data_IF_589826969199
#
_entry.id   IF_589826969199
#
_cell.length_a   1.000
_cell.length_b   1.000
_cell.length_c   1.000
_cell.angle_alpha   90.00
_cell.angle_beta   90.00
_cell.angle_gamma   90.00
#
_symmetry.space_group_name_H-M   'P 1'
#
loop_
_entity.id
_entity.type
_entity.pdbx_description
1 polymer ?
#
# COMPACT_ATOMS: atom_id res chain seq x y z
N UNK A 1 -17.27 14.14 18.45
CA UNK A 1 -16.42 13.58 18.79
C UNK A 1 -15.73 12.26 17.51
N UNK A 2 -15.18 12.68 16.62
CA UNK A 2 -14.78 11.66 15.34
C UNK A 2 -13.94 11.01 15.93
N UNK A 3 -14.36 9.30 14.64
CA UNK A 3 -12.89 8.32 14.60
C UNK A 3 -12.54 8.40 13.85
N UNK A 4 -11.28 8.19 13.98
CA UNK A 4 -10.19 7.72 13.34
C UNK A 4 -10.50 6.74 11.49
N UNK A 5 -10.28 7.19 10.78
CA UNK A 5 -10.61 6.94 9.22
C UNK A 5 -10.03 4.98 8.95
N UNK A 6 -9.24 4.82 9.75
CA UNK A 6 -8.44 3.11 9.77
C UNK A 6 -9.43 2.05 10.04
N UNK A 7 -9.65 1.79 8.67
CA UNK A 7 -10.30 0.06 8.29
C UNK A 7 -11.46 -0.24 9.25
N UNK A 8 -12.61 0.05 9.47
CA UNK A 8 -13.39 -0.28 10.29
C UNK A 8 -14.10 -1.85 10.06
N UNK A 9 -13.76 -2.89 10.43
CA UNK A 9 -14.41 -3.82 10.55
C UNK A 9 -15.71 -4.12 10.75
N UNK A 10 -16.64 -4.76 10.21
CA UNK A 10 -18.08 -4.34 10.41
C UNK A 10 -18.01 -5.49 11.36
N UNK A 11 -18.37 -5.51 12.90
CA UNK A 11 -18.61 -6.47 13.91
C UNK A 11 -19.34 -5.79 15.25
N UNK A 12 -18.36 -4.67 15.88
CA UNK A 12 -18.27 -4.45 17.16
C UNK A 12 -19.03 -2.99 17.58
N UNK A 13 -20.05 -3.37 18.67
CA UNK A 13 -20.94 -2.72 19.84
C UNK A 13 -20.35 -1.74 20.77
N UNK A 14 -21.19 -0.87 20.72
CA UNK A 14 -20.32 -0.17 21.99
C UNK A 14 -20.45 -0.95 23.41
N UNK A 15 -19.84 -0.57 24.30
CA UNK A 15 -19.67 0.11 25.24
C UNK A 15 -19.08 1.65 25.69
N UNK A 16 -19.66 1.83 27.03
CA UNK A 16 -18.66 3.34 27.28
C UNK A 16 -18.58 3.58 28.63
N UNK A 17 -17.10 3.99 29.30
CA UNK A 17 -16.71 5.03 30.87
C UNK A 17 -16.04 5.46 30.21
N UNK A 18 -16.58 6.63 31.47
CA UNK A 18 -15.24 7.95 31.19
C UNK A 18 -14.57 8.20 32.57
N UNK A 19 -13.22 8.74 32.71
CA UNK A 19 -13.03 9.11 33.62
C UNK A 19 -11.27 9.96 33.31
N UNK A 20 -10.55 10.80 33.94
CA UNK A 20 -10.02 11.72 33.75
C UNK A 20 -8.80 11.79 35.35
N UNK A 21 -7.41 11.80 35.20
CA UNK A 21 -6.86 12.91 35.64
C UNK A 21 -5.46 13.26 35.68
N UNK A 22 -5.21 14.99 35.62
CA UNK A 22 -3.45 15.25 36.13
C UNK A 22 -2.83 14.90 36.77
N UNK A 23 -1.49 14.83 37.40
CA UNK A 23 0.13 15.93 36.89
C UNK A 23 1.31 15.37 36.67
N UNK A 24 1.99 15.45 36.20
CA UNK A 24 3.53 15.53 37.17
C UNK A 24 4.34 15.56 35.02
N UNK A 25 5.69 16.06 35.85
CA UNK A 25 6.68 15.63 35.09
C UNK A 25 7.94 16.15 35.93
N UNK A 26 9.30 15.46 35.45
CA UNK A 26 10.63 16.30 35.75
C UNK A 26 11.52 15.68 34.10
N UNK A 27 12.80 16.54 34.05
CA UNK A 27 13.74 15.66 32.97
C UNK A 27 15.27 15.59 34.07
N UNK A 28 15.86 15.15 33.10
CA UNK A 28 17.09 14.71 33.83
C UNK A 28 18.12 14.45 32.46
N UNK A 29 19.10 15.23 32.30
CA UNK A 29 20.28 14.91 31.48
C UNK A 29 20.94 14.23 31.67
N UNK A 30 21.58 13.67 30.72
CA UNK A 30 22.53 12.43 30.63
C UNK A 30 23.54 12.74 28.91
N UNK A 31 25.11 12.38 29.27
CA UNK A 31 25.82 12.81 28.76
C UNK A 31 26.10 12.68 27.11
N UNK A 32 26.65 13.50 26.50
CA UNK A 32 26.70 13.50 24.66
C UNK A 32 27.55 11.87 24.39
N UNK A 33 27.03 11.11 23.13
CA UNK A 33 27.86 10.38 22.61
C UNK A 33 27.76 10.75 21.07
N UNK A 34 28.61 10.14 20.28
CA UNK A 34 29.72 10.59 19.21
C UNK A 34 28.85 10.74 18.23
N UNK A 35 28.53 11.64 16.86
CA UNK A 35 27.53 11.72 16.20
C UNK A 35 28.04 10.44 14.66
N UNK A 36 26.80 9.70 14.91
CA UNK A 36 26.64 8.57 13.43
C UNK A 36 26.61 9.33 12.34
N UNK A 37 27.32 8.37 11.57
CA UNK A 37 27.35 8.77 10.19
C UNK A 37 25.78 9.43 9.73
N UNK A 38 25.59 10.36 9.41
CA UNK A 38 24.04 10.94 9.03
C UNK A 38 23.37 10.12 7.75
N UNK A 39 22.69 9.38 7.99
CA UNK A 39 21.61 8.73 7.03
C UNK A 39 21.03 9.99 6.84
N UNK A 40 21.20 10.02 5.03
CA UNK A 40 20.94 11.27 4.30
C UNK A 40 19.63 10.88 3.84
N UNK A 41 18.77 11.37 4.34
CA UNK A 41 17.12 11.06 4.38
C UNK A 41 16.72 10.94 2.54
N UNK A 42 15.72 10.11 2.28
CA UNK A 42 15.73 9.72 1.03
C UNK A 42 14.17 10.65 0.04
N UNK A 43 13.69 11.39 0.85
CA UNK A 43 12.42 11.80 0.46
C UNK A 43 12.53 13.03 -0.36
N UNK A 44 11.42 12.62 -1.59
CA UNK A 44 11.79 14.14 -2.90
C UNK A 44 10.80 14.91 -2.35
N UNK A 45 9.82 14.73 -1.86
CA UNK A 45 8.64 15.47 -0.88
C UNK A 45 7.21 14.93 -1.37
N UNK A 46 6.67 15.79 -1.35
CA UNK A 46 4.85 15.49 -1.55
C UNK A 46 4.79 14.94 -2.80
N UNK A 47 3.92 14.13 -3.56
CA UNK A 47 3.76 13.77 -4.38
C UNK A 47 2.36 14.86 -5.38
N UNK A 48 2.07 15.59 -6.10
CA UNK A 48 0.91 16.14 -6.59
C UNK A 48 0.29 16.82 -6.09
N UNK A 49 0.98 17.77 -4.94
CA UNK A 49 0.38 18.91 -3.91
C UNK A 49 -0.62 19.62 -4.46
N UNK A 50 -2.04 19.47 -3.70
CA UNK A 50 -2.96 20.02 -4.32
C UNK A 50 -4.00 19.29 -5.56
N UNK A 51 -3.43 18.69 -5.92
CA UNK A 51 -4.39 17.96 -7.01
C UNK A 51 -4.08 16.14 -6.78
N UNK A 52 -3.21 15.33 -6.41
CA UNK A 52 -3.08 14.04 -5.78
C UNK A 52 -2.95 14.11 -4.51
N UNK A 53 -2.17 14.90 -3.76
CA UNK A 53 -2.46 14.78 -2.47
C UNK A 53 -3.00 16.21 -2.17
N UNK A 54 -4.30 16.33 -1.13
CA UNK A 54 -5.04 16.91 -1.40
C UNK A 54 -4.98 17.34 0.58
N UNK A 55 -6.71 17.58 0.69
CA UNK A 55 -6.97 17.47 2.46
C UNK A 55 -7.56 16.06 2.92
N UNK A 56 -7.47 15.26 1.82
CA UNK A 56 -8.09 14.28 1.90
C UNK A 56 -7.32 13.12 2.32
N UNK A 57 -7.33 11.82 2.35
CA UNK A 57 -6.64 10.92 2.67
C UNK A 57 -6.18 10.06 1.10
N UNK A 58 -5.04 9.78 0.94
CA UNK A 58 -4.45 9.59 -0.54
C UNK A 58 -3.59 8.30 -0.16
N UNK A 59 -3.96 7.49 -0.63
CA UNK A 59 -3.24 5.74 -0.41
C UNK A 59 -2.74 5.09 -1.40
N UNK A 60 -1.72 4.37 -1.49
CA UNK A 60 -1.03 3.64 -2.43
C UNK A 60 -1.42 4.28 -3.84
N UNK A 61 -0.56 4.89 -4.18
CA UNK A 61 0.30 5.93 -5.33
C UNK A 61 0.53 4.75 -6.39
N UNK A 62 -0.01 4.71 -7.56
CA UNK A 62 0.88 4.18 -8.60
C UNK A 62 0.65 4.71 -10.06
N UNK A 63 1.84 4.90 -10.52
CA UNK A 63 2.31 5.40 -11.65
C UNK A 63 2.46 4.89 -13.06
N UNK A 64 1.74 5.07 -14.10
CA UNK A 64 1.65 4.32 -15.33
C UNK A 64 2.89 3.96 -15.73
N UNK A 65 2.94 2.82 -16.72
CA UNK A 65 4.60 2.69 -17.43
C UNK A 65 5.46 4.01 -18.23
N UNK A 66 4.04 4.85 -18.95
CA UNK A 66 4.51 5.70 -19.29
C UNK A 66 4.69 7.22 -18.94
N UNK A 67 4.69 7.06 -17.46
CA UNK A 67 4.43 8.01 -16.57
C UNK A 67 3.62 9.15 -17.08
N UNK A 68 2.34 8.99 -17.75
CA UNK A 68 1.54 10.06 -18.46
C UNK A 68 0.73 9.92 -17.46
N UNK A 69 0.23 9.23 -16.26
CA UNK A 69 -1.05 8.53 -15.43
C UNK A 69 -0.49 8.27 -14.41
N UNK A 70 -1.18 9.44 -13.14
CA UNK A 70 -1.08 8.32 -11.49
C UNK A 70 -2.15 7.73 -11.39
N UNK A 71 -2.46 7.30 -10.81
CA UNK A 71 -3.61 6.12 -9.71
C UNK A 71 -3.67 6.22 -8.24
N UNK A 72 -4.46 6.17 -7.66
CA UNK A 72 -4.49 6.45 -5.92
C UNK A 72 -6.25 6.07 -5.57
N UNK A 73 -6.00 5.17 -3.81
CA UNK A 73 -7.05 5.28 -3.55
C UNK A 73 -7.06 6.53 -2.76
N UNK A 74 -8.64 6.54 -2.43
CA UNK A 74 -8.96 7.67 -1.44
C UNK A 74 -10.51 7.55 -0.71
N UNK A 75 -10.16 7.78 0.61
CA UNK A 75 -11.08 6.86 1.61
C UNK A 75 -12.16 8.43 2.09
N UNK A 76 -12.22 9.52 1.77
CA UNK A 76 -13.02 10.71 1.97
C UNK A 76 -12.81 11.71 1.06
N UNK A 77 -12.54 12.00 -0.04
CA UNK A 77 -12.36 12.66 -1.03
C UNK A 77 -13.48 12.93 -1.54
N UNK A 78 -13.86 14.02 -1.79
CA UNK A 78 -15.51 14.16 -2.24
C UNK A 78 -15.37 14.09 -3.84
N UNK A 79 -16.85 13.42 -4.31
CA UNK A 79 -16.42 13.38 -5.95
C UNK A 79 -16.58 11.45 -6.42
N UNK A 80 -16.20 10.87 -5.53
CA UNK A 80 -16.23 9.36 -5.83
C UNK A 80 -17.47 8.99 -6.04
N UNK A 81 -17.85 7.56 -6.59
CA UNK A 81 -18.99 6.70 -6.13
C UNK A 81 -19.30 6.13 -5.03
N UNK A 82 -18.56 5.66 -3.63
CA UNK A 82 -18.62 4.90 -3.17
C UNK A 82 -18.29 5.73 -1.78
N UNK A 83 -17.79 4.93 -0.87
CA UNK A 83 -16.83 5.32 0.43
C UNK A 83 -15.52 5.41 0.13
N UNK A 84 -14.75 4.48 -0.33
CA UNK A 84 -13.70 4.83 -0.93
C UNK A 84 -13.52 4.72 -2.24
N UNK A 85 -12.74 5.12 -3.11
CA UNK A 85 -12.68 5.28 -4.49
C UNK A 85 -11.18 5.38 -4.95
N UNK A 86 -11.04 4.62 -6.28
CA UNK A 86 -10.34 5.33 -6.51
C UNK A 86 -10.43 6.57 -7.79
N UNK A 87 -9.11 7.07 -7.81
CA UNK A 87 -8.97 8.56 -8.50
C UNK A 87 -7.38 8.48 -9.60
N UNK A 88 -7.55 9.18 -10.19
CA UNK A 88 -6.80 9.71 -11.36
C UNK A 88 -6.38 10.90 -11.62
N UNK A 89 -4.87 11.27 -12.44
CA UNK A 89 -4.50 12.26 -12.25
C UNK A 89 -3.67 11.92 -13.53
N UNK A 90 -3.96 13.30 -14.87
CA UNK A 90 -2.91 13.06 -15.84
C UNK A 90 -1.27 14.05 -16.10
N UNK A 91 -0.52 14.00 -16.25
CA UNK A 91 1.03 14.57 -16.59
C UNK A 91 0.89 15.60 -17.46
N UNK A 92 0.49 16.82 -17.49
CA UNK A 92 0.89 17.68 -18.49
C UNK A 92 1.67 19.49 -17.65
N UNK A 93 2.74 19.49 -18.84
CA UNK A 93 3.34 20.70 -18.61
C UNK A 93 4.76 20.06 -17.31
N UNK A 94 4.99 18.67 -16.98
CA UNK A 94 5.79 18.48 -15.65
C UNK A 94 4.68 18.21 -14.38
N UNK A 95 3.83 18.73 -14.59
CA UNK A 95 2.74 18.59 -13.36
C UNK A 95 1.39 17.61 -13.62
N UNK A 96 0.95 17.08 -12.14
CA UNK A 96 -0.47 16.37 -12.23
C UNK A 96 -1.74 17.67 -12.56
N UNK A 97 -2.29 17.03 -13.08
CA UNK A 97 -3.63 17.70 -13.24
C UNK A 97 -4.82 17.05 -13.72
N UNK A 98 -5.94 17.91 -13.81
CA UNK A 98 -7.54 17.56 -13.91
C UNK A 98 -7.69 15.85 -13.03
N UNK A 99 -7.64 15.75 -11.45
CA UNK A 99 -7.48 14.85 -10.42
C UNK A 99 -9.07 14.32 -11.08
N UNK A 100 -9.60 12.97 -10.93
CA UNK A 100 -10.98 12.26 -10.99
C UNK A 100 -11.35 11.65 -10.81
N UNK A 101 -12.79 10.97 -10.41
CA UNK A 101 -12.80 9.17 -10.19
C UNK A 101 -12.33 8.70 -10.88
N UNK A 102 -12.53 7.21 -10.79
CA UNK A 102 -12.69 6.47 -11.81
C UNK A 102 -13.53 5.73 -12.31
N UNK A 103 -13.93 5.38 -13.13
CA UNK A 103 -15.16 5.16 -14.21
C UNK A 103 -15.39 3.59 -13.75
N UNK A 104 -14.32 3.46 -12.98
CA UNK A 104 -14.89 1.61 -12.54
C UNK A 104 -14.94 1.10 -11.09
N UNK A 105 -15.49 2.36 -10.56
CA UNK A 105 -15.30 2.75 -8.89
C UNK A 105 -17.25 2.34 -8.92
N UNK A 106 -17.36 1.76 -7.95
CA UNK A 106 -18.72 1.54 -7.78
C UNK A 106 -19.05 1.90 -6.22
N UNK A 107 -20.16 1.81 -6.12
CA UNK A 107 -21.21 1.90 -4.50
C UNK A 107 -20.24 1.01 -3.16
N UNK A 108 -19.42 0.41 -3.55
CA UNK A 108 -18.32 -0.57 -3.08
C UNK A 108 -17.42 0.49 -2.15
N UNK A 109 -16.52 -0.14 -1.68
CA UNK A 109 -14.98 0.10 -1.33
C UNK A 109 -14.49 -0.27 -2.40
N UNK A 110 -13.37 0.46 -3.50
CA UNK A 110 -12.42 0.39 -4.71
C UNK A 110 -11.28 0.65 -3.48
N UNK A 111 -10.18 0.17 -3.82
CA UNK A 111 -8.62 0.13 -2.93
C UNK A 111 -7.62 0.07 -3.65
N UNK A 112 -6.34 0.65 -3.11
CA UNK A 112 -5.22 -0.13 -3.35
C UNK A 112 -4.97 -0.32 -4.65
N UNK A 113 -4.90 0.68 -5.91
CA UNK A 113 -4.63 0.76 -7.44
C UNK A 113 -3.25 0.42 -7.69
N UNK A 114 -2.91 -0.45 -8.52
CA UNK A 114 -1.63 -0.76 -8.65
C UNK A 114 -1.50 -1.16 -10.44
N UNK A 115 -1.15 -0.24 -11.45
CA UNK A 115 -0.62 -0.37 -12.78
C UNK A 115 -0.13 -1.70 -12.96
N UNK A 116 -0.22 -2.47 -13.84
CA UNK A 116 0.88 -3.55 -14.65
C UNK A 116 1.62 -3.00 -14.99
N UNK A 117 2.92 -3.68 -15.21
CA UNK A 117 4.40 -3.15 -15.53
C UNK A 117 3.98 -3.20 -17.25
N UNK A 118 3.53 -3.60 -17.91
CA UNK A 118 3.13 -3.93 -19.42
C UNK A 118 1.82 -2.47 -19.37
N UNK A 119 1.27 -1.66 -18.22
CA UNK A 119 0.48 -1.09 -18.71
C UNK A 119 -1.02 -1.16 -19.43
N UNK A 120 -1.23 -2.38 -19.42
CA UNK A 120 -2.79 -3.08 -20.08
C UNK A 120 -3.45 -3.12 -18.91
N UNK A 121 -2.98 -3.51 -18.01
CA UNK A 121 -4.16 -3.71 -16.71
C UNK A 121 -3.72 -3.12 -15.62
N UNK A 122 -4.97 -2.61 -14.78
CA UNK A 122 -4.70 -1.67 -13.69
C UNK A 122 -5.55 -3.21 -12.33
N UNK A 123 -4.94 -3.06 -11.14
CA UNK A 123 -5.38 -4.01 -9.93
C UNK A 123 -5.53 -3.01 -8.96
N UNK A 124 -6.87 -3.75 -8.42
CA UNK A 124 -6.76 -3.45 -7.02
C UNK A 124 -7.98 -4.35 -6.64
N UNK A 125 -8.33 -3.92 -5.05
CA UNK A 125 -9.14 -4.54 -4.47
C UNK A 125 -10.77 -3.73 -4.51
N UNK A 126 -11.89 -5.12 -4.00
CA UNK A 126 -12.64 -4.02 -3.73
C UNK A 126 -13.64 -5.20 -3.08
N UNK A 127 -14.83 -4.70 -2.52
CA UNK A 127 -16.14 -5.14 -1.47
C UNK A 127 -17.33 -5.17 -2.70
N UNK A 128 -17.21 -5.12 -3.89
CA UNK A 128 -18.21 -5.06 -4.79
C UNK A 128 -19.01 -6.50 -4.52
N UNK A 129 -20.45 -6.52 -4.28
CA UNK A 129 -21.40 -7.22 -4.92
C UNK A 129 -21.29 -8.00 -6.35
N UNK A 130 -21.04 -9.65 -6.04
CA UNK A 130 -20.78 -10.95 -6.66
C UNK A 130 -19.05 -11.28 -6.62
N UNK A 131 -18.82 -11.16 -5.44
CA UNK A 131 -17.31 -11.48 -4.83
C UNK A 131 -17.35 -12.62 -4.52
N UNK A 132 -16.43 -12.68 -4.13
CA UNK A 132 -16.40 -14.34 -3.54
C UNK A 132 -16.15 -14.39 -1.87
N UNK A 133 -15.09 -13.26 -1.60
CA UNK A 133 -15.03 -12.82 0.03
C UNK A 133 -15.70 -11.72 0.48
N UNK A 134 -15.00 -10.74 1.91
CA UNK A 134 -15.30 -9.41 1.82
C UNK A 134 -14.65 -8.74 0.79
N UNK A 135 -13.53 -8.48 1.16
CA UNK A 135 -12.65 -7.37 -0.07
C UNK A 135 -12.00 -8.42 -0.91
N UNK A 136 -12.19 -8.93 -2.08
CA UNK A 136 -11.49 -9.77 -2.94
C UNK A 136 -10.75 -8.89 -3.82
N UNK A 137 -9.49 -9.77 -4.86
CA UNK A 137 -8.76 -8.72 -5.47
C UNK A 137 -9.53 -8.86 -7.63
N UNK A 138 -9.45 -7.67 -7.71
CA UNK A 138 -10.07 -7.49 -9.38
C UNK A 138 -9.01 -7.03 -10.38
N UNK A 139 -8.91 -6.46 -11.36
CA UNK A 139 -8.64 -6.18 -12.49
C UNK A 139 -9.50 -5.48 -13.58
N UNK A 140 -9.26 -4.24 -14.10
CA UNK A 140 -9.93 -3.60 -15.32
C UNK A 140 -8.67 -3.59 -16.49
N UNK A 141 -8.67 -4.40 -18.01
CA UNK A 141 -8.19 -4.28 -19.01
C UNK A 141 -7.95 -2.06 -18.92
N UNK A 142 -6.91 -1.39 -20.02
CA UNK A 142 -6.97 -0.39 -19.96
C UNK A 142 -6.74 -0.46 -21.29
N UNK A 143 -7.77 -0.04 -22.14
CA UNK A 143 -7.77 0.29 -23.44
C UNK A 143 -6.85 1.58 -24.39
N UNK A 144 -6.37 1.63 -25.53
CA UNK A 144 -5.44 2.53 -25.78
C UNK A 144 -5.73 3.78 -26.45
N UNK A 145 -7.17 4.50 -26.17
CA UNK A 145 -7.80 5.27 -25.46
C UNK A 145 -7.94 5.59 -24.20
N UNK A 146 -7.12 5.32 -23.40
CA UNK A 146 -7.12 5.36 -21.78
C UNK A 146 -8.28 5.04 -21.24
N UNK A 147 -9.19 4.49 -21.41
CA UNK A 147 -10.55 3.96 -21.01
C UNK A 147 -10.08 2.81 -20.38
N UNK A 148 -11.16 2.60 -19.57
CA UNK A 148 -11.52 1.26 -18.88
C UNK A 148 -12.24 -0.04 -19.39
N UNK A 149 -11.92 -1.27 -18.94
CA UNK A 149 -12.48 -2.41 -19.73
C UNK A 149 -13.69 -2.77 -18.82
N UNK A 150 -14.40 -4.14 -18.95
CA UNK A 150 -14.86 -4.50 -17.84
C UNK A 150 -14.34 -4.52 -16.55
N UNK A 151 -14.87 -4.99 -15.35
CA UNK A 151 -14.11 -5.31 -14.00
C UNK A 151 -13.92 -6.73 -13.86
N UNK A 152 -12.97 -7.27 -13.65
CA UNK A 152 -12.72 -8.80 -13.92
C UNK A 152 -12.18 -9.22 -12.23
N UNK A 153 -12.86 -9.96 -11.40
CA UNK A 153 -12.65 -11.00 -10.11
C UNK A 153 -11.38 -11.74 -10.58
N UNK A 154 -10.85 -11.62 -9.84
CA UNK A 154 -9.34 -12.82 -10.11
C UNK A 154 -9.66 -14.20 -9.96
N UNK A 155 -10.46 -14.60 -9.01
CA UNK A 155 -11.08 -15.44 -8.42
C UNK A 155 -10.57 -16.49 -7.56
N UNK A 156 -11.01 -17.70 -7.64
CA UNK A 156 -10.52 -18.49 -6.40
C UNK A 156 -9.04 -19.19 -6.05
N UNK A 157 -8.63 -18.67 -6.97
CA UNK A 157 -6.63 -18.96 -7.00
C UNK A 157 -5.96 -18.14 -6.38
N UNK A 158 -6.81 -17.03 -6.04
CA UNK A 158 -6.57 -16.05 -5.16
C UNK A 158 -7.28 -15.35 -3.97
N UNK A 159 -8.89 -15.11 -4.32
CA UNK A 159 -9.76 -14.67 -3.80
C UNK A 159 -10.31 -15.95 -2.89
N UNK A 160 -10.64 -15.56 -1.24
CA UNK A 160 -10.87 -16.47 -0.06
C UNK A 160 -12.49 -15.93 0.20
N UNK A 161 -12.64 -16.62 1.20
CA UNK A 161 -14.09 -16.12 2.19
C UNK A 161 -13.55 -15.10 2.85
N UNK A 162 -12.28 -14.59 2.93
CA UNK A 162 -11.86 -13.57 4.10
C UNK A 162 -11.73 -12.14 3.07
N UNK A 163 -10.69 -11.47 3.63
CA UNK A 163 -10.20 -10.44 3.00
C UNK A 163 -8.66 -10.30 2.29
N UNK A 164 -8.73 -9.97 0.81
CA UNK A 164 -7.80 -10.34 -0.07
C UNK A 164 -7.41 -8.23 -0.52
N UNK A 165 -5.87 -8.12 -0.37
CA UNK A 165 -5.67 -6.40 -0.03
C UNK A 165 -4.10 -6.41 -1.04
N UNK A 166 -4.26 -5.07 -1.51
CA UNK A 166 -2.93 -4.37 -1.64
C UNK A 166 -2.22 -5.44 -3.05
N UNK A 167 -2.78 -5.61 -3.91
CA UNK A 167 -2.64 -6.40 -5.37
C UNK A 167 -1.23 -5.47 -6.23
N UNK A 168 -0.32 -6.61 -6.22
CA UNK A 168 0.87 -6.10 -6.58
C UNK A 168 1.08 -6.82 -7.64
N UNK A 169 1.01 -6.92 -8.96
CA UNK A 169 1.55 -7.64 -10.13
C UNK A 169 3.14 -7.12 -10.31
N UNK A 170 4.13 -8.39 -10.53
CA UNK A 170 4.96 -8.18 -11.20
C UNK A 170 5.24 -7.79 -12.28
N UNK A 171 6.52 -7.50 -12.40
CA UNK A 171 6.28 -6.37 -13.92
C UNK A 171 6.57 -7.06 -15.39
N UNK A 172 6.42 -8.26 -15.32
CA UNK A 172 6.35 -9.36 -16.41
C UNK A 172 5.10 -9.98 -15.87
N UNK A 173 4.43 -9.72 -15.20
CA UNK A 173 2.91 -10.26 -15.36
C UNK A 173 2.72 -11.46 -14.72
N UNK A 174 3.78 -12.47 -14.42
CA UNK A 174 4.04 -13.82 -13.92
C UNK A 174 3.73 -14.40 -12.67
N UNK A 175 3.77 -13.95 -11.54
CA UNK A 175 3.36 -12.99 -10.09
C UNK A 175 2.72 -12.44 -9.56
N UNK A 176 1.62 -12.41 -8.52
CA UNK A 176 1.27 -11.58 -8.39
C UNK A 176 1.42 -11.73 -6.24
N UNK A 177 2.14 -10.63 -6.04
CA UNK A 177 2.04 -10.26 -4.23
C UNK A 177 0.56 -10.02 -4.07
N UNK A 178 0.39 -10.04 -2.92
CA UNK A 178 -1.18 -9.86 -2.16
C UNK A 178 -1.08 -9.68 -0.79
N UNK A 179 -1.74 -9.23 -0.16
CA UNK A 179 -2.17 -9.96 1.34
C UNK A 179 -3.81 -10.57 1.49
N UNK A 180 -3.39 -11.20 1.96
CA UNK A 180 -4.66 -12.56 2.62
C UNK A 180 -5.19 -12.85 4.08
N UNK A 181 -6.30 -12.73 5.09
CA UNK A 181 -6.39 -13.31 5.80
C UNK A 181 -7.26 -14.67 5.68
N UNK A 182 -7.60 -15.00 4.96
CA UNK A 182 -8.08 -16.02 4.30
C UNK A 182 -7.71 -17.27 3.95
N UNK A 183 -6.24 -17.28 3.26
CA UNK A 183 -5.33 -18.22 2.53
C UNK A 183 -4.88 -19.32 3.66
N UNK A 184 -5.38 -18.65 5.15
CA UNK A 184 -4.03 -19.41 5.95
C UNK A 184 -2.96 -18.14 6.49
N UNK A 185 -2.16 -18.70 7.40
CA UNK A 185 -1.00 -17.92 7.75
C UNK A 185 -0.11 -18.27 9.37
N UNK A 186 0.15 -16.95 9.26
CA UNK A 186 0.78 -16.74 10.99
C UNK A 186 0.22 -16.01 11.77
N UNK A 187 -1.14 -15.07 11.43
CA UNK A 187 -1.37 -14.15 11.53
C UNK A 187 -3.13 -13.58 11.20
N UNK A 188 -3.29 -12.34 11.18
CA UNK A 188 -4.46 -11.82 10.30
C UNK A 188 -3.88 -12.00 8.91
N UNK A 189 -3.68 -10.76 8.59
CA UNK A 189 -3.18 -10.65 7.29
C UNK A 189 -1.97 -10.89 6.74
N UNK A 190 -1.64 -11.98 6.05
CA UNK A 190 -0.07 -12.49 5.59
C UNK A 190 -0.22 -12.28 4.08
N UNK A 191 1.27 -11.75 3.96
CA UNK A 191 1.88 -12.08 2.58
C UNK A 191 1.89 -13.35 1.60
N UNK A 192 1.25 -13.38 0.65
CA UNK A 192 1.28 -14.30 -0.28
C UNK A 192 1.60 -13.78 -1.79
N UNK A 193 2.43 -15.00 -2.42
CA UNK A 193 2.63 -14.73 -4.28
C UNK A 193 1.94 -15.54 -4.91
N UNK A 194 1.00 -15.92 -5.66
CA UNK A 194 0.38 -16.45 -6.32
C UNK A 194 1.27 -16.68 -8.11
N UNK A 195 1.23 -17.37 -8.89
CA UNK A 195 1.80 -17.76 -9.95
C UNK A 195 0.99 -17.73 -10.99
N UNK A 196 1.16 -16.99 -12.38
CA UNK A 196 0.25 -17.11 -13.49
C UNK A 196 0.36 -18.21 -14.04
N UNK A 197 -1.08 -18.94 -14.13
CA UNK A 197 -1.10 -20.04 -15.28
C UNK A 197 -0.94 -20.24 -16.89
N UNK A 198 -1.36 -19.22 -17.07
CA UNK A 198 -1.97 -18.65 -18.57
C UNK A 198 -3.35 -18.14 -18.64
N UNK A 199 -3.86 -18.49 -18.01
CA UNK A 199 -5.29 -18.18 -17.53
C UNK A 199 -5.68 -17.20 -16.00
N UNK A 200 -5.26 -17.90 -14.92
CA UNK A 200 -5.78 -17.23 -13.90
C UNK A 200 -4.54 -16.93 -12.87
N UNK A 201 -4.50 -16.25 -11.93
CA UNK A 201 -3.34 -16.38 -10.75
C UNK A 201 -3.75 -17.87 -9.84
N UNK A 202 -2.95 -18.45 -9.28
CA UNK A 202 -3.06 -19.76 -8.96
C UNK A 202 -1.63 -20.43 -7.75
N UNK A 203 -1.95 -21.09 -6.76
CA UNK A 203 -0.94 -21.89 -6.28
C UNK A 203 -0.14 -20.62 -5.17
N UNK A 204 -1.20 -19.81 -4.78
CA UNK A 204 -0.74 -18.38 -3.38
C UNK A 204 0.23 -19.71 -2.15
N UNK A 205 1.53 -19.27 -2.36
CA UNK A 205 2.07 -19.43 -1.25
C UNK A 205 2.36 -18.10 -0.10
N UNK A 206 2.55 -18.68 1.13
CA UNK A 206 3.07 -17.41 1.96
C UNK A 206 4.47 -16.87 1.51
N UNK A 207 4.78 -15.65 1.72
CA UNK A 207 6.05 -15.39 1.49
C UNK A 207 7.23 -15.31 2.77
N UNK A 208 8.13 -16.42 2.37
CA UNK A 208 9.02 -16.60 3.81
C UNK A 208 9.49 -15.85 4.07
N UNK A 209 9.21 -15.96 5.66
CA UNK A 209 10.16 -14.99 6.35
C UNK A 209 9.54 -14.16 7.44
N UNK A 210 9.16 -12.95 6.43
CA UNK A 210 8.38 -12.25 6.73
C UNK A 210 6.96 -12.19 7.63
N UNK A 211 6.22 -12.97 7.66
CA UNK A 211 4.67 -13.56 7.91
C UNK A 211 5.13 -13.79 9.38
N UNK A 212 4.06 -13.03 10.35
CA UNK A 212 4.26 -12.76 11.66
C UNK A 212 2.92 -12.83 12.93
N UNK A 213 2.73 -12.64 13.52
CA UNK A 213 1.17 -12.76 14.15
C UNK A 213 0.42 -11.04 13.90
N UNK A 214 1.05 -10.17 13.85
CA UNK A 214 0.87 -9.07 13.36
C UNK A 214 0.07 -9.24 12.04
N UNK A 215 -0.29 -7.71 11.33
CA UNK A 215 -0.71 -8.04 9.76
C UNK A 215 0.58 -7.45 8.81
N UNK A 216 0.89 -8.29 8.04
CA UNK A 216 1.58 -7.79 6.78
C UNK A 216 0.69 -7.46 6.00
N UNK A 217 0.78 -6.46 5.23
CA UNK A 217 0.39 -5.85 4.05
C UNK A 217 1.31 -5.18 3.58
N UNK A 218 0.13 -4.67 1.91
CA UNK A 218 0.65 -3.29 1.23
C UNK A 218 2.71 -4.04 0.50
N UNK A 219 2.64 -4.68 0.08
CA UNK A 219 3.94 -4.79 0.04
C UNK A 219 4.63 -4.73 -2.00
N UNK A 220 6.17 -4.17 -1.81
CA UNK A 220 6.73 -4.07 -3.20
C UNK A 220 7.66 -5.10 -3.03
N UNK A 221 7.96 -5.24 -4.28
CA UNK A 221 9.55 -6.00 -5.02
C UNK A 221 10.23 -4.87 -5.31
N UNK A 222 11.60 -5.14 -5.25
CA UNK A 222 13.33 -4.43 -5.25
C UNK A 222 14.08 -5.45 -5.53
N UNK A 223 14.33 -4.82 -7.31
CA UNK A 223 15.52 -5.88 -7.64
C UNK A 223 14.70 -7.03 -7.60
N UNK A 224 13.98 -7.68 -8.27
CA UNK A 224 13.58 -8.64 -8.64
C UNK A 224 13.12 -9.70 -7.75
N UNK A 225 12.41 -9.29 -6.57
CA UNK A 225 12.47 -9.71 -5.33
C UNK A 225 13.55 -10.24 -4.43
N UNK A 226 14.86 -9.53 -4.61
CA UNK A 226 16.40 -9.21 -3.34
C UNK A 226 15.57 -8.85 -2.48
N UNK A 227 14.68 -7.60 -2.33
CA UNK A 227 14.68 -6.94 -1.09
C UNK A 227 13.37 -6.76 -1.02
N UNK A 228 12.26 -7.04 -0.23
CA UNK A 228 11.01 -6.81 0.44
C UNK A 228 10.77 -5.52 0.68
N UNK A 229 9.80 -4.00 0.48
CA UNK A 229 9.44 -3.35 0.77
C UNK A 229 8.19 -3.66 1.54
N UNK A 230 7.35 -3.75 3.03
CA UNK A 230 5.96 -3.86 3.17
C UNK A 230 5.85 -3.40 4.39
N UNK A 231 4.08 -3.34 4.61
CA UNK A 231 3.68 -2.73 5.65
C UNK A 231 3.32 -3.58 6.77
N UNK A 232 3.27 -3.30 8.66
CA UNK A 232 3.08 -4.28 8.77
C UNK A 232 2.50 -3.74 9.84
N UNK A 233 1.51 -4.08 10.95
CA UNK A 233 0.86 -3.39 11.89
C UNK A 233 0.52 -4.77 13.04
N UNK A 234 0.25 -4.10 14.46
CA UNK A 234 -0.42 -5.06 15.16
C UNK A 234 -1.80 -5.65 15.20
N UNK A 235 -2.54 -4.53 14.57
CA UNK A 235 -3.85 -4.00 14.04
C UNK A 235 -4.41 -2.67 13.60
N UNK A 236 -4.43 -2.55 12.09
CA UNK A 236 -4.24 -1.51 11.30
C UNK A 236 -5.76 -0.42 11.45
N UNK A 237 -6.56 -1.07 12.06
CA UNK A 237 -8.02 -0.01 12.58
C UNK A 237 -7.41 0.50 13.72
N UNK A 238 -6.46 -0.29 14.47
CA UNK A 238 -6.44 0.81 16.11
C UNK A 238 -4.70 0.93 16.15
N UNK A 239 -3.74 0.54 16.05
CA UNK A 239 -2.20 0.71 15.60
C UNK A 239 -1.82 1.46 14.60
N UNK A 240 -0.17 2.07 14.78
CA UNK A 240 0.06 2.39 13.90
C UNK A 240 1.02 1.62 12.43
N UNK A 241 0.75 1.84 11.44
CA UNK A 241 1.58 1.15 10.34
C UNK A 241 3.02 1.63 10.25
N UNK A 242 3.31 0.53 9.87
CA UNK A 242 5.21 0.99 9.45
C UNK A 242 5.30 0.15 8.25
N UNK A 243 6.70 0.59 7.25
CA UNK A 243 6.89 -0.27 6.26
C UNK A 243 8.67 -0.48 6.69
N UNK A 244 8.68 -2.26 6.47
CA UNK A 244 9.95 -2.52 6.77
C UNK A 244 10.32 -3.11 5.56
N UNK A 245 11.75 -3.47 6.03
CA UNK A 245 12.51 -3.86 4.39
C UNK A 245 12.97 -5.38 5.06
N UNK A 246 12.79 -6.36 3.95
CA UNK A 246 13.77 -7.48 4.05
C UNK A 246 14.62 -8.13 3.14
N UNK A 247 15.33 -8.49 3.79
CA UNK A 247 16.31 -9.08 2.48
C UNK A 247 16.35 -10.60 1.42
N UNK A 248 16.53 -11.26 0.91
CA UNK A 248 16.21 -12.35 0.47
C UNK A 248 17.35 -13.12 0.90
N UNK A 249 17.85 -14.32 1.77
CA UNK A 249 18.92 -15.41 2.01
C UNK A 249 19.24 -16.20 1.08
N UNK A 250 18.35 -16.34 -0.24
CA UNK A 250 18.38 -17.42 -0.68
C UNK A 250 17.26 -18.37 -0.77
N UNK A 251 16.16 -18.68 0.26
CA UNK A 251 15.34 -19.29 0.51
C UNK A 251 14.09 -18.42 1.12
N UNK A 252 14.79 -17.58 2.36
CA UNK A 252 13.58 -16.64 2.45
C UNK A 252 14.00 -15.24 2.99
N UNK A 253 13.23 -14.22 3.15
CA UNK A 253 13.45 -13.36 3.89
C UNK A 253 13.69 -13.06 4.69
N UNK A 254 15.05 -12.47 5.70
CA UNK A 254 15.34 -11.86 6.59
C UNK A 254 14.39 -10.17 6.71
N UNK A 255 13.96 -10.09 8.26
CA UNK A 255 13.57 -8.89 8.48
C UNK A 255 14.81 -8.06 8.86
N UNK A 256 15.12 -6.66 7.90
CA UNK A 256 16.13 -5.81 8.21
C UNK A 256 15.88 -4.77 8.79
N UNK A 257 14.87 -4.45 9.26
CA UNK A 257 13.57 -3.76 10.41
C UNK A 257 13.31 -2.39 9.30
N UNK A 258 12.99 -1.56 9.99
CA UNK A 258 12.06 -0.59 9.25
C UNK A 258 12.32 0.47 8.78
N UNK A 259 12.36 0.74 7.34
CA UNK A 259 12.41 1.50 6.25
C UNK A 259 13.02 3.04 6.33
N UNK A 260 13.93 3.45 6.41
CA UNK A 260 14.59 4.99 6.71
C UNK A 260 14.16 5.91 6.36
N UNK A 261 12.77 6.18 6.91
CA UNK A 261 12.34 7.54 6.48
C UNK A 261 11.46 8.21 7.77
N UNK A 262 11.42 9.92 7.39
CA UNK A 262 11.53 10.89 8.90
C UNK A 262 10.26 10.94 9.22
N UNK A 263 8.91 10.08 8.62
CA UNK A 263 7.89 9.70 9.30
C UNK A 263 7.26 8.78 9.14
N UNK A 264 8.09 7.54 9.04
CA UNK A 264 8.04 6.03 9.49
C UNK A 264 8.21 5.67 10.70
N UNK A 265 8.12 6.40 12.08
CA UNK A 265 8.24 6.48 12.94
C UNK A 265 7.42 5.50 14.16
N UNK A 266 7.14 5.19 15.27
CA UNK A 266 6.43 4.56 16.36
C UNK A 266 5.08 4.58 15.95
N UNK A 267 4.77 5.61 15.90
CA UNK A 267 3.73 6.47 16.45
C UNK A 267 2.93 6.88 15.06
N UNK A 268 3.66 6.65 14.00
CA UNK A 268 3.18 7.07 12.85
C UNK A 268 2.97 5.96 11.80
N UNK A 269 1.78 6.33 10.40
CA UNK A 269 1.40 5.45 9.84
C UNK A 269 2.07 5.63 8.48
N UNK A 270 2.73 4.88 7.87
CA UNK A 270 3.30 4.51 6.56
C UNK A 270 3.08 3.39 6.09
N UNK A 271 2.49 3.28 4.55
CA UNK A 271 1.96 2.23 3.94
C UNK A 271 2.48 2.59 2.54
N UNK A 272 1.17 1.51 1.85
CA UNK A 272 1.43 1.63 0.45
C UNK A 272 2.37 1.91 -0.57
N UNK A 273 3.47 0.95 -0.42
CA UNK A 273 4.79 1.43 -1.05
C UNK A 273 4.61 0.58 -2.56
N UNK A 274 4.88 1.20 -2.90
CA UNK A 274 4.68 0.93 -4.95
C UNK A 274 6.09 1.35 -5.60
N UNK A 275 6.49 0.87 -6.88
CA UNK A 275 7.46 0.96 -7.27
C UNK A 275 7.07 1.90 -8.85
N UNK A 276 7.94 2.80 -8.83
CA UNK A 276 7.36 3.58 -10.05
C UNK A 276 7.84 3.15 -11.58
N UNK A 277 7.10 2.70 -12.18
CA UNK A 277 7.58 2.04 -13.21
C UNK A 277 7.90 2.25 -14.65
N UNK A 278 8.10 3.68 -14.45
CA UNK A 278 8.64 4.99 -15.59
C UNK A 278 9.80 5.16 -14.65
N UNK A 279 9.97 5.07 -13.59
CA UNK A 279 11.51 5.07 -12.87
C UNK A 279 11.63 4.31 -11.63
N UNK A 280 12.02 2.94 -12.36
CA UNK A 280 12.45 1.84 -11.17
C UNK A 280 12.70 1.68 -9.64
N UNK A 281 13.85 3.16 -9.94
CA UNK A 281 14.75 3.43 -8.99
C UNK A 281 14.47 4.82 -7.72
N UNK A 282 12.62 4.86 -7.93
CA UNK A 282 11.52 5.62 -7.26
C UNK A 282 10.58 4.97 -6.31
N UNK A 283 10.29 5.08 -5.30
CA UNK A 283 9.07 4.70 -4.69
C UNK A 283 8.26 5.66 -4.24
N UNK A 284 6.69 5.23 -4.13
CA UNK A 284 5.87 6.14 -3.71
C UNK A 284 5.02 5.57 -2.49
N UNK A 285 4.95 6.16 -1.61
CA UNK A 285 4.61 5.51 -0.10
C UNK A 285 3.76 6.75 0.42
N UNK A 286 2.55 6.16 1.23
CA UNK A 286 1.34 7.08 1.95
C UNK A 286 1.82 7.00 2.93
N UNK A 287 1.77 8.19 3.49
CA UNK A 287 2.23 8.71 5.45
C UNK A 287 1.56 9.85 5.71
N UNK A 288 1.35 10.07 6.97
CA UNK A 288 1.00 11.15 8.21
C UNK A 288 1.90 11.71 8.41
N UNK A 289 3.07 12.38 7.68
CA UNK A 289 4.39 13.06 7.83
C UNK A 289 3.87 14.18 8.69
N UNK A 290 4.33 15.21 9.39
CA UNK A 290 4.04 16.05 10.45
C UNK A 290 4.47 17.06 9.45
N UNK A 291 5.33 17.39 8.86
CA UNK A 291 5.96 18.40 7.18
C UNK A 291 7.24 17.82 6.74
N UNK A 292 6.59 18.12 5.23
CA UNK A 292 5.54 18.87 4.85
C UNK A 292 4.36 17.42 4.42
N UNK A 293 3.54 18.41 4.53
CA UNK A 293 1.94 18.15 4.38
C UNK A 293 0.86 18.47 3.80
N UNK A 294 0.34 17.84 2.90
CA UNK A 294 -1.48 18.26 2.69
C UNK A 294 -2.47 18.26 3.51
N UNK A 295 -2.58 16.62 3.72
CA UNK A 295 -3.99 16.22 4.25
C UNK A 295 -3.82 15.24 5.61
N UNK A 296 -4.94 14.44 5.41
CA UNK A 296 -4.74 13.56 6.55
C UNK A 296 -3.90 12.73 6.16
N UNK A 297 -4.09 11.88 4.60
CA UNK A 297 -2.59 11.19 4.88
C UNK A 297 -2.27 11.22 3.49
N UNK A 298 -0.66 11.43 3.17
CA UNK A 298 -0.33 12.24 1.45
C UNK A 298 0.11 10.80 0.99
N UNK A 299 0.74 11.23 -0.44
CA UNK A 299 1.24 10.28 -1.02
C UNK A 299 2.99 11.41 -1.01
N UNK A 300 4.15 10.74 -0.98
CA UNK A 300 5.45 11.30 -0.96
C UNK A 300 6.49 9.84 -1.73
N UNK A 301 7.43 10.32 -2.35
CA UNK A 301 8.19 10.31 -3.43
C UNK A 301 9.57 10.22 -2.55
N UNK A 302 10.01 9.01 -3.08
CA UNK A 302 11.75 8.91 -2.58
C UNK A 302 12.42 8.02 -3.58
N UNK A 303 13.63 7.63 -2.94
CA UNK A 303 14.03 7.19 -3.53
C UNK A 303 14.37 5.73 -3.05
N UNK A 304 14.47 4.47 -3.97
CA UNK A 304 13.91 3.20 -3.33
C UNK A 304 14.82 2.64 -3.04
N UNK A 305 15.40 1.90 -1.71
CA UNK A 305 16.37 1.36 -1.32
C UNK A 305 16.84 0.53 -2.13
N UNK A 306 18.13 0.12 -2.15
CA UNK A 306 19.24 -1.01 -2.77
C UNK A 306 19.03 -2.20 -2.74
N UNK A 307 18.63 -3.07 -3.58
CA UNK A 307 18.19 -4.55 -3.65
C UNK A 307 19.24 -5.30 -2.94
N UNK A 308 19.81 -5.74 -1.47
CA UNK A 308 20.67 -6.07 -1.11
C UNK A 308 20.90 -7.57 -1.08
N UNK A 309 19.34 -8.18 -1.18
CA UNK A 309 19.28 -10.01 -1.30
C UNK A 309 19.96 -11.02 -2.12
N UNK A 310 19.88 -11.68 -2.41
CA UNK A 310 19.91 -12.60 -3.28
C UNK A 310 18.97 -13.09 -4.41
N UNK A 311 19.03 -13.81 -5.14
CA UNK A 311 17.68 -14.41 -5.82
C UNK A 311 17.22 -15.80 -4.72
N UNK A 312 16.23 -16.39 -4.83
CA UNK A 312 14.98 -17.39 -4.82
C UNK A 312 14.40 -17.76 -3.70
N UNK A 313 13.78 -16.65 -2.79
CA UNK A 313 12.81 -16.84 -2.29
C UNK A 313 11.50 -16.57 -2.70
N UNK A 314 11.20 -16.69 -4.13
CA UNK A 314 10.01 -16.17 -5.01
C UNK A 314 10.28 -16.30 -6.00
#
# INVERSE_FOLDING_TARGET
MQRSPALACRHCRLSSVLAALIVGGVAVSGPASSPSSGMTLSEFGIEGMNVVSTKASEIRGSVSPDGQHIVWGSTDREGGAGGWDLWQARLKDGRWQDARPLAINSPANDFDPLFSGDGRWLYFFSNRPGGIGGDDLYRAAIKPDGSFGPVENLGRGVNTRGDEWAPTPSRDGTRLLFASDGQGGAGGHDLFVARWDGKAFVDPKPVPGVNTKADEFDAAWLGDGRTLVYARSQDPATKPVRLFLAHCDGARYDDAGPLALSFNTAEGTTLGPVVDWNKPGELIVSGTAKAPRAGKMDLYRMKAPVAEGKAGCI
#
